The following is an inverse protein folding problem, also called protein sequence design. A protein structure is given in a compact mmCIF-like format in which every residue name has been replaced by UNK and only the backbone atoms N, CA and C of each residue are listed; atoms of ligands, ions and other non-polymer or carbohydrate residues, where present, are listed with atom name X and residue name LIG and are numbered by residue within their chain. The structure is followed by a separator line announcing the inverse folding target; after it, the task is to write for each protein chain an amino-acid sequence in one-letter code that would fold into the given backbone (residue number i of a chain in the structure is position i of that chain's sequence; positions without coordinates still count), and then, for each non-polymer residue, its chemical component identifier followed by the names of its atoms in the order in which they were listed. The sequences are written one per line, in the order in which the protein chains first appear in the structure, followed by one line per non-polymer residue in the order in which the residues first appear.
data_IF_596030982221
#
_entry.id   IF_596030982221
#
_cell.length_a   1.000
_cell.length_b   1.000
_cell.length_c   1.000
_cell.angle_alpha   90.00
_cell.angle_beta   90.00
_cell.angle_gamma   90.00
#
_symmetry.space_group_name_H-M   'P 1'
#
loop_
_entity.id
_entity.type
_entity.pdbx_description
1 polymer ?
#
# COMPACT_ATOMS: atom_id res chain seq x y z
N UNK A 1 -3.73 -1.00 -16.56
CA UNK A 1 -3.39 0.76 -17.11
C UNK A 1 -2.72 1.07 -15.78
N UNK A 2 -1.86 1.83 -16.57
CA UNK A 2 -0.95 3.24 -15.74
C UNK A 2 -2.04 4.52 -16.45
N UNK A 3 -1.35 5.41 -15.16
CA UNK A 3 -2.19 6.62 -15.53
C UNK A 3 -1.14 8.00 -15.06
N UNK A 4 -0.40 8.19 -16.44
CA UNK A 4 0.74 9.23 -16.65
C UNK A 4 1.91 8.51 -16.30
N UNK A 5 2.90 8.80 -16.94
CA UNK A 5 4.34 8.47 -17.22
C UNK A 5 5.67 9.46 -16.95
N UNK A 6 4.88 11.05 -17.38
CA UNK A 6 5.47 12.40 -16.93
C UNK A 6 5.43 13.36 -15.68
N UNK A 7 5.10 12.32 -14.18
CA UNK A 7 5.64 12.78 -13.06
C UNK A 7 6.36 13.13 -12.65
N UNK A 8 7.04 14.05 -11.67
CA UNK A 8 8.66 14.66 -11.17
C UNK A 8 9.15 13.75 -10.50
N UNK A 9 8.91 12.00 -10.74
CA UNK A 9 9.27 11.31 -9.81
C UNK A 9 10.71 10.34 -10.23
N UNK A 10 11.27 9.38 -10.08
CA UNK A 10 12.46 8.50 -10.71
C UNK A 10 11.91 8.04 -11.82
N UNK A 11 10.58 7.26 -12.39
CA UNK A 11 10.26 6.92 -13.24
C UNK A 11 9.23 7.01 -13.74
N UNK A 12 8.98 8.57 -13.79
CA UNK A 12 8.09 8.98 -14.17
C UNK A 12 6.27 8.77 -13.86
N UNK A 13 6.18 7.51 -12.79
CA UNK A 13 5.17 7.25 -12.31
C UNK A 13 4.55 7.65 -10.96
N UNK A 14 3.77 7.42 -10.58
CA UNK A 14 3.07 8.26 -9.36
C UNK A 14 3.88 7.31 -8.07
N UNK A 15 3.79 7.90 -7.26
CA UNK A 15 4.50 7.52 -5.98
C UNK A 15 3.66 7.37 -5.10
N UNK A 16 3.01 6.19 -4.53
CA UNK A 16 2.28 5.78 -3.73
C UNK A 16 2.67 4.69 -2.45
N UNK A 17 1.84 4.99 -0.74
CA UNK A 17 1.82 4.35 0.47
C UNK A 17 1.18 3.13 0.00
N UNK A 18 1.68 2.02 -0.52
CA UNK A 18 1.20 0.59 -0.39
C UNK A 18 1.38 -0.38 1.33
N UNK A 19 0.60 0.05 2.09
CA UNK A 19 -0.18 -0.01 3.46
C UNK A 19 -0.45 -1.95 3.66
N UNK A 20 0.02 -2.81 4.03
CA UNK A 20 -0.53 -4.36 4.32
C UNK A 20 -1.42 -4.14 5.12
N UNK A 21 -2.28 -4.87 4.56
CA UNK A 21 -3.42 -5.25 5.57
C UNK A 21 -3.86 -5.46 6.93
N UNK A 22 -2.73 -6.22 7.12
CA UNK A 22 -2.14 -7.17 8.49
C UNK A 22 -1.85 -5.98 9.60
N UNK A 23 -1.02 -4.89 8.83
CA UNK A 23 -0.47 -3.87 9.40
C UNK A 23 -1.25 -2.58 10.01
N UNK A 24 -2.08 -2.74 9.09
CA UNK A 24 -3.86 -2.10 9.17
C UNK A 24 -4.72 -2.31 10.67
N UNK A 25 -4.93 -3.59 10.39
CA UNK A 25 -5.45 -4.67 11.68
C UNK A 25 -4.90 -4.66 12.55
N UNK A 26 -3.34 -4.84 13.13
CA UNK A 26 -2.56 -4.28 14.01
C UNK A 26 -2.64 -2.82 14.59
N UNK A 27 -2.79 -1.55 13.40
CA UNK A 27 -3.01 -0.22 14.15
C UNK A 27 -4.21 -0.06 14.50
N UNK A 28 -5.44 -0.94 14.37
CA UNK A 28 -6.48 -0.35 14.86
C UNK A 28 -6.86 -1.61 16.28
N UNK A 29 -6.46 -2.56 16.04
CA UNK A 29 -6.23 -3.21 17.83
C UNK A 29 -5.05 -2.43 18.39
N UNK A 30 -4.28 -1.78 18.21
CA UNK A 30 -3.22 -0.87 18.99
C UNK A 30 -4.38 0.59 19.79
N UNK A 31 -5.01 1.61 18.60
CA UNK A 31 -5.84 2.31 18.48
C UNK A 31 -6.64 2.14 19.68
N UNK A 32 -7.52 1.17 19.37
CA UNK A 32 -8.49 0.60 20.47
C UNK A 32 -7.82 0.55 21.44
N UNK A 33 -6.68 -0.37 22.14
CA UNK A 33 -6.34 -0.15 23.23
C UNK A 33 -5.97 1.29 23.92
N UNK A 34 -5.75 1.75 22.71
CA UNK A 34 -4.91 3.27 23.22
C UNK A 34 -6.26 4.29 24.15
N UNK A 35 -7.35 4.20 23.12
CA UNK A 35 -8.52 4.86 23.12
C UNK A 35 -9.34 4.38 24.71
N UNK A 36 -9.32 3.30 24.49
CA UNK A 36 -9.81 2.49 25.99
C UNK A 36 -8.56 3.04 27.00
N UNK A 37 -7.56 3.34 27.11
CA UNK A 37 -7.24 3.47 28.52
C UNK A 37 -6.73 5.39 28.77
N UNK A 38 -7.11 6.24 27.44
CA UNK A 38 -6.67 7.45 27.45
C UNK A 38 -8.18 8.36 27.38
N UNK A 39 -9.40 7.54 27.00
CA UNK A 39 -10.40 8.32 26.79
C UNK A 39 -10.59 9.39 26.15
N UNK A 40 -9.77 9.07 24.77
CA UNK A 40 -9.48 10.80 24.20
C UNK A 40 -9.26 10.27 22.43
N UNK A 41 -9.65 11.27 21.80
CA UNK A 41 -10.16 10.77 20.28
C UNK A 41 -8.54 11.23 19.69
N UNK A 42 -8.13 10.79 18.79
CA UNK A 42 -6.79 11.07 17.77
C UNK A 42 -7.40 10.44 16.72
N UNK A 43 -6.25 11.09 15.76
CA UNK A 43 -6.03 10.44 14.53
C UNK A 43 -4.62 10.50 14.20
N UNK A 44 -4.79 9.03 13.44
CA UNK A 44 -3.35 8.95 13.33
C UNK A 44 -3.20 8.66 11.82
N UNK A 45 -2.03 9.03 11.23
CA UNK A 45 -2.14 8.44 9.47
C UNK A 45 -1.65 6.82 9.71
N UNK A 46 -0.94 6.47 8.63
CA UNK A 46 -0.89 5.17 8.76
C UNK A 46 -0.46 4.98 7.20
N UNK A 47 0.99 4.31 6.91
CA UNK A 47 1.21 3.88 5.73
C UNK A 47 2.55 2.95 6.11
N UNK A 48 2.98 2.54 5.26
CA UNK A 48 3.87 1.41 4.39
C UNK A 48 5.35 1.82 5.34
N UNK A 49 5.75 3.01 5.86
CA UNK A 49 6.94 3.71 5.84
C UNK A 49 7.88 3.33 4.57
N UNK A 50 7.67 2.62 3.19
CA UNK A 50 8.48 2.58 1.90
C UNK A 50 7.82 2.53 1.04
N UNK A 51 7.52 3.71 0.61
CA UNK A 51 6.53 4.17 -0.52
C UNK A 51 7.19 3.59 -1.77
N UNK A 52 6.24 3.38 -2.88
CA UNK A 52 6.80 2.47 -4.26
C UNK A 52 5.89 3.25 -5.59
N UNK A 53 6.29 3.68 -6.73
CA UNK A 53 6.04 3.99 -7.75
C UNK A 53 5.20 2.79 -8.06
N UNK A 54 3.84 3.30 -8.61
CA UNK A 54 2.73 2.57 -9.48
C UNK A 54 3.75 1.51 -10.64
N UNK A 55 5.51 1.82 -11.27
CA UNK A 55 5.56 1.14 -12.02
C UNK A 55 6.39 -0.14 -11.17
N UNK A 56 6.70 0.16 -10.07
CA UNK A 56 7.72 -0.86 -8.82
C UNK A 56 6.40 -1.70 -8.21
N UNK A 57 5.55 -1.04 -8.37
CA UNK A 57 4.35 -2.54 -7.86
C UNK A 57 3.99 -3.30 -9.12
N UNK A 58 3.94 -2.92 -10.12
CA UNK A 58 3.60 -3.49 -11.46
C UNK A 58 5.12 -4.50 -11.65
N UNK A 59 6.02 -4.29 -11.63
CA UNK A 59 7.10 -4.62 -11.86
C UNK A 59 7.16 -6.19 -10.94
N UNK A 60 6.50 -6.00 -9.44
CA UNK A 60 6.79 -6.81 -8.40
C UNK A 60 5.21 -8.25 -8.85
N UNK A 61 4.38 -7.45 -9.66
CA UNK A 61 3.03 -7.93 -9.53
C UNK A 61 3.29 -8.93 -10.48
N UNK A 62 3.82 -8.44 -11.70
CA UNK A 62 4.94 -9.39 -13.24
C UNK A 62 5.57 -10.44 -12.43
N UNK A 63 6.39 -10.35 -11.45
CA UNK A 63 7.37 -11.74 -10.70
C UNK A 63 6.47 -12.88 -10.38
N UNK A 64 5.46 -12.26 -9.57
CA UNK A 64 4.28 -13.28 -9.31
C UNK A 64 3.30 -14.22 -10.43
N UNK A 65 2.89 -12.83 -11.49
CA UNK A 65 1.71 -13.24 -12.35
C UNK A 65 2.34 -13.56 -13.66
N UNK A 66 3.66 -13.42 -13.96
CA UNK A 66 4.23 -13.37 -15.44
C UNK A 66 3.64 -12.22 -16.03
N UNK A 67 4.39 -11.55 -17.12
CA UNK A 67 4.23 -10.72 -18.22
C UNK A 67 2.83 -10.67 -18.33
N UNK A 68 2.74 -9.04 -18.40
CA UNK A 68 0.91 -8.66 -18.50
C UNK A 68 1.27 -7.48 -19.29
N UNK A 69 -0.03 -7.27 -20.31
CA UNK A 69 0.19 -6.50 -20.92
C UNK A 69 -0.28 -4.81 -20.31
N UNK A 70 0.28 -3.77 -20.57
CA UNK A 70 0.42 -2.52 -20.23
C UNK A 70 -0.32 -1.30 -20.88
N UNK A 71 -1.02 -1.08 -20.56
CA UNK A 71 -1.32 0.40 -21.24
C UNK A 71 -1.28 1.86 -20.61
N UNK A 72 -0.67 2.43 -21.55
CA UNK A 72 -0.25 3.65 -20.77
C UNK A 72 -1.33 4.70 -20.90
N UNK A 73 -1.68 5.79 -19.99
CA UNK A 73 -2.87 6.84 -20.11
C UNK A 73 -2.59 8.06 -19.67
N UNK A 74 -2.86 9.10 -20.22
CA UNK A 74 -2.48 10.13 -19.88
C UNK A 74 -3.38 10.58 -18.43
N UNK A 75 -1.64 11.72 -18.06
CA UNK A 75 -2.08 11.80 -16.50
C UNK A 75 -3.63 11.90 -16.36
N UNK A 76 -4.27 11.83 -15.19
CA UNK A 76 -5.32 11.99 -14.30
C UNK A 76 -5.16 13.63 -13.91
N UNK A 77 -6.06 14.39 -14.18
CA UNK A 77 -6.04 15.86 -13.61
C UNK A 77 -6.16 15.67 -11.88
N UNK A 78 -5.39 16.26 -11.38
CA UNK A 78 -5.39 16.32 -9.66
C UNK A 78 -4.85 15.07 -8.98
N UNK A 79 -3.93 13.93 -9.59
CA UNK A 79 -3.35 13.18 -9.08
C UNK A 79 -2.05 13.43 -8.71
N UNK A 80 -1.92 13.94 -7.58
CA UNK A 80 -0.15 14.47 -6.79
C UNK A 80 0.63 13.13 -7.47
N UNK A 81 1.91 13.60 -7.75
CA UNK A 81 3.01 12.66 -7.84
C UNK A 81 3.17 12.24 -6.98
N UNK A 82 3.67 12.13 -5.34
CA UNK A 82 3.47 11.88 -4.25
C UNK A 82 2.93 11.90 -3.22
N UNK A 83 2.13 10.86 -3.36
CA UNK A 83 1.38 10.70 -1.74
C UNK A 83 1.08 9.69 -0.83
N UNK A 84 2.23 9.95 0.59
CA UNK A 84 2.98 9.48 1.05
C UNK A 84 2.27 9.31 2.54
N UNK A 85 2.42 8.86 3.71
CA UNK A 85 1.75 9.08 4.96
C UNK A 85 3.36 9.17 5.69
N UNK A 86 3.20 10.89 6.67
CA UNK A 86 3.95 11.17 7.65
C UNK A 86 3.34 9.60 9.36
N UNK A 87 3.88 8.54 9.20
CA UNK A 87 3.61 7.32 10.21
C UNK A 87 3.91 7.67 11.32
N UNK A 88 4.91 8.97 11.91
CA UNK A 88 5.98 9.39 12.76
C UNK A 88 4.78 9.17 14.27
N UNK A 89 3.84 9.93 14.43
CA UNK A 89 2.66 9.97 15.57
C UNK A 89 2.11 8.14 15.51
N UNK A 90 1.75 7.73 14.72
CA UNK A 90 1.18 6.43 14.66
C UNK A 90 2.34 5.56 15.67
N UNK A 91 3.92 5.56 15.32
CA UNK A 91 4.91 4.94 15.50
C UNK A 91 5.07 5.19 17.49
N UNK A 92 5.07 6.78 18.12
CA UNK A 92 5.54 7.43 18.54
C UNK A 92 4.20 7.04 20.17
N UNK A 93 3.06 6.99 19.23
CA UNK A 93 1.78 7.33 20.54
C UNK A 93 1.46 5.33 20.74
N UNK A 94 1.37 5.38 19.81
CA UNK A 94 0.77 3.70 19.72
C UNK A 94 2.19 2.31 19.61
N UNK A 95 2.71 3.00 19.34
CA UNK A 95 4.20 1.60 19.21
C UNK A 95 3.85 1.00 18.50
N UNK A 96 2.88 1.40 17.08
CA UNK A 96 2.58 1.01 15.98
C UNK A 96 4.24 0.73 14.71
N UNK A 97 3.99 -0.30 13.62
CA UNK A 97 5.73 -0.52 13.35
C UNK A 97 4.80 -1.32 11.68
N UNK A 98 4.98 -0.40 10.77
CA UNK A 98 4.84 -1.52 9.83
C UNK A 98 5.46 -3.01 9.36
N UNK A 99 5.35 -3.70 9.96
CA UNK A 99 6.10 -4.88 9.29
C UNK A 99 5.77 -5.81 8.57
N UNK A 100 4.32 -5.77 7.89
CA UNK A 100 4.70 -6.87 6.35
C UNK A 100 4.12 -5.75 5.61
N UNK A 101 4.32 -4.75 5.18
CA UNK A 101 4.48 -3.59 4.24
C UNK A 101 5.83 -3.70 3.18
N UNK A 102 6.69 -4.41 2.97
CA UNK A 102 7.33 -4.60 1.99
C UNK A 102 6.61 -5.22 0.52
N UNK A 103 6.30 -4.26 -0.32
CA UNK A 103 5.96 -4.39 -1.13
C UNK A 103 5.87 -5.42 -2.17
N UNK A 104 7.05 -6.32 -1.94
CA UNK A 104 6.99 -7.70 -2.05
C UNK A 104 5.95 -8.29 -1.27
N UNK A 105 5.88 -8.12 0.00
CA UNK A 105 5.02 -8.90 0.43
C UNK A 105 3.66 -8.32 0.35
N UNK A 106 3.27 -7.62 -0.13
CA UNK A 106 1.81 -6.72 -0.43
C UNK A 106 1.30 -7.28 -1.55
N UNK A 107 2.12 -7.56 -2.97
CA UNK A 107 1.97 -8.63 -3.48
C UNK A 107 1.69 -9.90 -3.18
N UNK A 108 2.59 -10.37 -2.89
CA UNK A 108 2.84 -11.56 -2.92
C UNK A 108 1.63 -12.60 -1.95
N UNK A 109 0.77 -11.61 -0.84
CA UNK A 109 0.09 -12.03 -0.28
C UNK A 109 -0.97 -11.44 -0.51
N UNK A 110 -1.43 -10.53 -1.73
CA UNK A 110 -2.21 -10.44 -2.85
C UNK A 110 -2.79 -11.07 -3.67
N UNK A 111 -1.91 -11.84 -4.01
CA UNK A 111 -2.06 -12.93 -5.59
C UNK A 111 -1.79 -14.28 -4.85
N UNK A 112 -1.01 -14.57 -3.75
CA UNK A 112 -1.87 -15.51 -3.18
C UNK A 112 -3.50 -15.44 -2.83
N UNK A 113 -4.12 -14.66 -1.97
CA UNK A 113 -4.97 -14.69 -1.87
C UNK A 113 -6.14 -14.58 -3.28
N UNK A 114 -5.98 -13.89 -4.29
CA UNK A 114 -6.65 -13.93 -5.27
C UNK A 114 -6.89 -15.43 -6.03
N UNK A 115 -5.88 -16.23 -6.69
CA UNK A 115 -5.26 -17.76 -6.82
C UNK A 115 -6.37 -18.75 -5.49
N UNK A 116 -6.18 -18.65 -4.64
CA UNK A 116 -6.92 -19.17 -3.54
C UNK A 116 -8.69 -19.18 -3.68
N UNK A 117 -8.77 -18.06 -3.96
CA UNK A 117 -10.29 -17.52 -4.26
C UNK A 117 -10.96 -17.88 -5.12
N UNK A 118 -9.82 -17.46 -6.40
CA UNK A 118 -10.80 -17.68 -7.95
C UNK A 118 -10.60 -18.78 -8.28
N UNK A 119 -9.52 -19.95 -8.04
CA UNK A 119 -9.48 -21.07 -8.04
C UNK A 119 -10.48 -22.70 -7.60
N UNK A 120 -11.58 -21.36 -7.42
CA UNK A 120 -12.97 -22.33 -7.17
C UNK A 120 -14.18 -22.20 -7.99
N UNK A 121 -13.33 -21.39 -9.19
CA UNK A 121 -14.99 -20.97 -9.83
C UNK A 121 -14.88 -22.27 -11.78
N UNK A 122 -13.62 -22.99 -11.26
CA UNK A 122 -13.49 -23.94 -12.67
C UNK A 122 -13.67 -25.28 -12.04
N UNK A 123 -14.89 -25.80 -11.30
CA UNK A 123 -14.81 -27.07 -10.97
C UNK A 123 -16.52 -27.13 -11.75
#
# INVERSE_FOLDING_TARGET
KIFGDKYPTEDGTCVRDYVHVMDLADAHIKALNFASDKLTSQVFNLGSGAPASNKQLLDTVQKYTGKMEIEMWSNRPGDPAYLVADIEKAKKVLGWEPTQSSIDNVVATAVQWYNNTHKKEIQ
#
